data_IF_028215132399
#
_entry.id   IF_028215132399
#
_cell.length_a   1.000
_cell.length_b   1.000
_cell.length_c   1.000
_cell.angle_alpha   90.00
_cell.angle_beta   90.00
_cell.angle_gamma   90.00
#
_symmetry.space_group_name_H-M   'P 1'
#
loop_
_entity.id
_entity.type
_entity.pdbx_description
1 polymer ?
#
# COMPACT_ATOMS: atom_id res chain seq x y z
N UNK A 1 -23.20 -28.00 39.86
CA UNK A 1 -23.42 -27.84 38.45
C UNK A 1 -22.97 -25.97 38.39
N UNK A 2 -22.81 -24.90 39.07
CA UNK A 2 -22.55 -23.88 39.11
C UNK A 2 -20.55 -23.53 39.21
N UNK A 3 -20.21 -24.65 40.00
CA UNK A 3 -18.71 -24.61 40.31
C UNK A 3 -17.63 -25.20 38.90
N UNK A 4 -18.24 -25.29 37.89
CA UNK A 4 -18.00 -26.60 36.98
C UNK A 4 -17.77 -25.62 35.34
N UNK A 5 -19.46 -24.66 35.71
CA UNK A 5 -19.50 -23.54 34.65
C UNK A 5 -18.18 -22.54 34.47
N UNK A 6 -17.80 -22.16 35.82
CA UNK A 6 -16.91 -21.09 35.75
C UNK A 6 -15.57 -21.45 35.79
N UNK A 7 -15.27 -22.69 36.18
CA UNK A 7 -13.73 -23.50 35.75
C UNK A 7 -13.88 -23.18 33.91
N UNK A 8 -14.88 -24.11 33.33
CA UNK A 8 -14.64 -24.03 32.12
C UNK A 8 -14.37 -23.06 31.41
N UNK A 9 -15.38 -21.78 31.74
CA UNK A 9 -14.76 -20.27 31.36
C UNK A 9 -13.89 -19.37 31.84
N UNK A 10 -13.22 -20.32 32.68
CA UNK A 10 -11.35 -19.54 32.99
C UNK A 10 -11.00 -20.49 31.95
N UNK A 11 -10.75 -21.47 31.81
CA UNK A 11 -10.12 -22.84 31.19
C UNK A 11 -9.88 -22.15 29.73
N UNK A 12 -11.35 -21.23 29.37
CA UNK A 12 -11.35 -21.33 27.78
C UNK A 12 -10.77 -19.89 27.41
N UNK A 13 -10.95 -18.54 28.76
CA UNK A 13 -10.48 -18.12 28.30
C UNK A 13 -8.65 -17.69 28.57
N UNK A 14 -8.89 -18.37 28.96
CA UNK A 14 -6.78 -18.64 29.83
C UNK A 14 -6.30 -19.44 28.07
N UNK A 15 -6.61 -20.18 27.64
CA UNK A 15 -6.63 -20.66 26.18
C UNK A 15 -6.57 -19.92 25.47
N UNK A 16 -7.72 -18.68 25.16
CA UNK A 16 -7.40 -17.90 24.10
C UNK A 16 -6.59 -17.50 24.41
N UNK A 17 -6.26 -16.38 25.56
CA UNK A 17 -5.00 -15.51 26.05
C UNK A 17 -3.63 -15.98 25.40
N UNK A 18 -3.13 -17.17 25.96
CA UNK A 18 -2.22 -18.07 25.65
C UNK A 18 -2.01 -17.83 23.63
N UNK A 19 -2.94 -17.92 23.42
CA UNK A 19 -3.23 -17.76 21.47
C UNK A 19 -3.37 -16.57 21.03
N UNK A 20 -3.49 -15.19 21.84
CA UNK A 20 -3.06 -14.20 21.11
C UNK A 20 -1.32 -13.74 21.39
N UNK A 21 -1.08 -14.13 23.08
CA UNK A 21 0.37 -13.80 23.09
C UNK A 21 1.17 -14.67 22.14
N UNK A 22 0.84 -15.96 22.01
CA UNK A 22 1.85 -16.55 21.11
C UNK A 22 1.93 -15.88 19.70
N UNK A 23 0.67 -15.26 18.96
CA UNK A 23 0.75 -14.59 18.02
C UNK A 23 1.37 -13.25 17.71
N UNK A 24 1.37 -12.53 18.86
CA UNK A 24 1.92 -11.26 19.15
C UNK A 24 3.46 -11.67 18.79
N UNK A 25 3.97 -12.91 20.04
CA UNK A 25 5.28 -13.31 19.80
C UNK A 25 6.11 -13.57 18.95
N UNK A 26 5.23 -14.39 17.28
CA UNK A 26 5.39 -14.26 16.52
C UNK A 26 5.67 -13.32 15.42
N UNK A 27 5.09 -12.14 16.04
CA UNK A 27 5.18 -11.19 15.15
C UNK A 27 6.17 -10.16 15.59
N UNK A 28 6.57 -10.25 16.94
CA UNK A 28 7.98 -9.36 17.38
C UNK A 28 8.91 -10.38 16.95
N UNK A 29 9.20 -11.77 16.98
CA UNK A 29 10.15 -12.03 16.27
C UNK A 29 10.25 -12.06 14.95
N UNK A 30 9.50 -11.58 14.31
CA UNK A 30 9.31 -11.05 12.83
C UNK A 30 9.92 -10.04 12.62
N UNK A 31 9.26 -9.08 13.23
CA UNK A 31 9.77 -7.88 13.61
C UNK A 31 11.27 -7.25 13.52
N UNK A 32 11.68 -8.28 14.85
CA UNK A 32 13.23 -8.69 14.99
C UNK A 32 13.96 -8.85 13.90
N UNK A 33 13.27 -9.96 13.16
CA UNK A 33 14.42 -10.29 12.44
C UNK A 33 14.30 -9.51 10.79
N UNK A 34 13.63 -8.76 10.83
CA UNK A 34 13.87 -8.06 9.68
C UNK A 34 14.62 -6.69 10.09
N UNK A 35 14.20 -6.58 11.46
CA UNK A 35 15.23 -5.40 11.68
C UNK A 35 16.58 -5.51 12.04
N UNK A 36 17.41 -6.86 11.97
CA UNK A 36 18.20 -7.23 11.56
C UNK A 36 19.19 -7.11 10.25
N UNK A 37 18.23 -7.28 9.48
CA UNK A 37 18.89 -6.59 8.40
C UNK A 37 18.84 -5.44 7.86
N UNK A 38 18.29 -4.80 8.46
CA UNK A 38 18.24 -3.03 8.16
C UNK A 38 19.49 -2.63 7.50
N UNK A 39 20.49 -2.50 8.07
CA UNK A 39 22.04 -2.04 8.28
C UNK A 39 23.01 -2.92 7.16
N UNK A 40 22.32 -4.40 6.40
CA UNK A 40 23.33 -4.49 5.63
C UNK A 40 22.35 -4.29 4.34
N UNK A 41 21.37 -3.63 4.30
CA UNK A 41 20.58 -3.09 3.15
C UNK A 41 21.50 -1.87 2.87
N UNK A 42 21.58 -2.07 1.46
CA UNK A 42 22.26 -0.98 0.48
C UNK A 42 21.74 0.05 -0.07
N UNK A 43 21.98 1.01 0.05
CA UNK A 43 21.29 2.42 -0.78
C UNK A 43 20.67 1.87 -2.53
N UNK A 44 19.15 2.24 -2.44
CA UNK A 44 18.64 1.57 -3.29
C UNK A 44 19.09 2.50 -4.50
N UNK A 45 18.55 2.26 -6.21
CA UNK A 45 18.71 3.16 -7.06
C UNK A 45 18.22 4.70 -7.17
N UNK A 46 17.22 4.73 -6.60
CA UNK A 46 15.83 5.42 -6.90
C UNK A 46 15.83 6.20 -5.22
N UNK A 47 16.47 5.64 -4.25
CA UNK A 47 16.29 6.55 -3.12
C UNK A 47 16.14 8.02 -2.76
N UNK A 48 17.52 7.66 -3.42
CA UNK A 48 17.76 9.84 -3.09
C UNK A 48 17.06 10.85 -3.78
N UNK A 49 16.28 10.15 -5.30
CA UNK A 49 15.39 10.92 -6.38
C UNK A 49 14.00 11.04 -5.35
N UNK A 50 13.66 9.44 -4.55
CA UNK A 50 12.37 9.86 -3.68
C UNK A 50 12.63 10.63 -2.41
N UNK A 51 13.71 10.85 -2.42
CA UNK A 51 14.18 11.70 -0.93
C UNK A 51 13.41 13.08 -1.25
N UNK A 52 14.16 13.87 -2.72
CA UNK A 52 13.99 14.88 -2.93
C UNK A 52 12.81 15.01 -3.61
N UNK A 53 11.79 14.27 -4.08
CA UNK A 53 10.84 14.18 -4.77
C UNK A 53 9.72 14.55 -3.00
N UNK A 54 10.37 14.01 -1.51
CA UNK A 54 9.80 13.87 0.01
C UNK A 54 9.93 15.49 -0.36
N UNK A 55 11.20 16.08 -0.37
CA UNK A 55 11.20 17.49 0.13
C UNK A 55 10.35 18.31 -0.93
N UNK A 56 10.53 18.54 -1.96
CA UNK A 56 10.05 19.07 -2.92
C UNK A 56 8.49 19.08 -2.67
N UNK A 57 7.64 18.08 -2.00
CA UNK A 57 6.39 17.63 -1.96
C UNK A 57 6.24 18.80 -0.44
N UNK A 58 7.34 18.65 0.35
CA UNK A 58 7.17 19.36 1.84
C UNK A 58 7.19 20.97 1.53
N UNK A 59 8.18 21.20 0.69
CA UNK A 59 8.45 22.52 0.42
C UNK A 59 6.96 23.27 0.01
N UNK A 60 6.21 22.18 -1.28
CA UNK A 60 5.25 22.86 -1.72
C UNK A 60 4.09 23.70 -0.81
N UNK A 61 3.82 22.40 0.42
CA UNK A 61 3.04 22.89 1.10
C UNK A 61 3.48 23.92 2.27
N UNK A 62 5.04 23.95 2.32
CA UNK A 62 5.60 25.30 2.98
C UNK A 62 5.31 26.84 2.55
N UNK A 63 5.25 26.55 0.57
CA UNK A 63 4.96 27.65 0.10
C UNK A 63 3.46 27.84 0.03
N UNK A 64 2.66 26.87 -0.06
CA UNK A 64 1.47 27.54 -0.59
C UNK A 64 0.44 27.58 1.07
N UNK A 65 0.77 26.62 2.19
CA UNK A 65 0.47 27.19 3.23
C UNK A 65 1.43 28.54 4.24
N UNK A 66 2.14 29.20 3.26
CA UNK A 66 3.17 30.30 3.83
C UNK A 66 3.68 29.84 5.74
N UNK A 67 4.02 28.68 5.52
CA UNK A 67 4.84 28.30 6.55
C UNK A 67 6.12 28.52 6.70
N UNK A 68 6.63 29.49 7.15
CA UNK A 68 8.04 30.20 7.13
C UNK A 68 9.28 29.59 7.71
N UNK A 69 8.76 28.69 8.75
CA UNK A 69 9.59 27.49 9.12
C UNK A 69 10.07 26.46 7.82
N UNK A 70 9.47 25.86 7.32
CA UNK A 70 9.79 25.24 6.00
C UNK A 70 10.13 25.50 5.06
N UNK A 71 9.60 27.11 4.56
CA UNK A 71 10.45 27.55 3.47
C UNK A 71 11.99 28.36 3.63
N UNK A 72 11.96 28.60 4.80
CA UNK A 72 13.72 29.25 5.53
C UNK A 72 14.26 27.96 5.64
N UNK A 73 14.04 26.50 5.61
CA UNK A 73 14.61 25.43 6.02
C UNK A 73 15.45 25.18 4.66
N UNK A 74 14.70 25.61 3.61
CA UNK A 74 14.78 25.44 1.83
C UNK A 74 16.06 26.06 1.73
N UNK A 75 15.95 27.22 2.00
CA UNK A 75 16.78 28.74 1.77
C UNK A 75 18.29 28.03 2.19
N UNK A 76 18.31 27.29 2.97
CA UNK A 76 19.61 26.74 3.40
C UNK A 76 20.21 25.65 2.14
N UNK A 77 19.33 25.09 1.38
CA UNK A 77 19.68 24.18 0.36
C UNK A 77 19.37 24.32 -0.91
N UNK A 78 20.16 24.92 -1.80
CA UNK A 78 19.80 25.63 -3.47
C UNK A 78 19.61 23.92 -3.99
N UNK A 79 18.92 24.76 -5.26
CA UNK A 79 18.32 23.86 -6.24
C UNK A 79 16.86 23.24 -6.05
N UNK A 80 16.86 22.80 -4.80
CA UNK A 80 14.77 22.64 -4.71
C UNK A 80 13.86 23.88 -5.01
N UNK A 81 13.17 23.22 -6.03
CA UNK A 81 11.97 23.81 -6.18
C UNK A 81 10.38 22.74 -5.37
N UNK A 82 9.26 23.82 -5.54
CA UNK A 82 7.74 23.16 -5.11
C UNK A 82 7.75 22.06 -6.41
N UNK A 83 7.40 20.89 -5.92
CA UNK A 83 6.74 19.46 -6.54
C UNK A 83 6.09 19.69 -7.70
N UNK A 84 5.02 21.21 -7.80
CA UNK A 84 4.31 21.27 -8.94
C UNK A 84 5.38 21.78 -10.22
N UNK A 85 6.08 22.27 -10.03
CA UNK A 85 7.06 22.90 -11.28
C UNK A 85 8.05 21.30 -11.25
N UNK A 86 8.02 20.19 -11.08
CA UNK A 86 8.97 19.28 -10.98
C UNK A 86 7.80 18.31 -12.13
N UNK A 87 9.32 17.91 -13.13
CA UNK A 87 8.31 16.35 -13.75
C UNK A 87 8.01 15.50 -13.05
N UNK A 88 8.80 15.49 -11.96
CA UNK A 88 7.88 14.30 -11.09
C UNK A 88 6.81 14.48 -10.38
N UNK A 89 5.86 15.85 -10.37
CA UNK A 89 4.69 16.05 -9.88
C UNK A 89 3.57 15.26 -9.80
N UNK A 90 3.89 14.07 -10.32
CA UNK A 90 2.81 12.80 -10.16
C UNK A 90 3.65 11.80 -9.06
N UNK A 91 4.27 11.83 -8.81
CA UNK A 91 5.08 10.96 -7.60
C UNK A 91 4.66 12.14 -6.47
N UNK A 92 3.45 10.82 -5.34
CA UNK A 92 3.52 11.48 -4.15
C UNK A 92 4.37 10.70 -3.37
N UNK A 93 4.52 10.85 -1.82
CA UNK A 93 5.19 10.80 -0.50
C UNK A 93 4.62 10.76 0.58
N UNK A 94 3.43 11.40 0.46
CA UNK A 94 2.48 10.85 1.75
C UNK A 94 2.76 10.22 2.73
N UNK A 95 3.28 8.99 2.31
CA UNK A 95 3.39 8.24 3.61
C UNK A 95 4.44 8.40 4.57
N UNK A 96 5.53 9.17 4.01
CA UNK A 96 6.78 9.47 4.67
C UNK A 96 6.81 10.96 5.35
N UNK A 97 5.77 12.12 5.10
CA UNK A 97 5.25 13.51 5.54
C UNK A 97 5.15 13.07 7.22
N UNK A 98 5.32 12.29 7.76
CA UNK A 98 5.25 11.81 9.07
C UNK A 98 7.40 11.95 9.45
N UNK A 99 7.90 11.32 8.52
CA UNK A 99 9.51 10.86 9.08
C UNK A 99 10.05 12.45 8.75
N UNK A 100 9.30 13.00 7.25
CA UNK A 100 10.22 14.40 7.05
C UNK A 100 11.14 15.04 7.74
N UNK A 101 9.94 15.26 8.93
CA UNK A 101 10.88 16.48 9.81
C UNK A 101 12.13 16.05 10.22
N UNK A 102 12.61 15.08 10.67
CA UNK A 102 13.67 13.51 11.35
C UNK A 102 14.31 13.63 10.10
N UNK A 103 14.31 13.28 8.87
CA UNK A 103 14.77 13.49 7.59
C UNK A 103 15.88 14.58 7.17
N UNK A 104 14.55 15.56 7.20
CA UNK A 104 15.11 17.18 6.88
C UNK A 104 16.45 17.38 8.12
N UNK A 105 16.21 17.18 9.27
CA UNK A 105 17.28 17.78 10.45
C UNK A 105 18.26 17.01 9.91
N UNK A 106 18.42 15.73 9.79
CA UNK A 106 19.37 14.79 9.47
C UNK A 106 20.30 15.62 8.05
N UNK A 107 19.80 16.03 7.03
CA UNK A 107 20.19 15.82 5.93
C UNK A 107 21.00 17.78 6.18
N UNK A 108 20.79 18.37 7.43
CA UNK A 108 22.19 19.21 7.78
C UNK A 108 22.89 18.86 8.31
N UNK A 109 23.64 17.65 8.72
CA UNK A 109 24.12 17.38 9.21
C UNK A 109 24.87 16.01 8.36
N UNK A 110 26.11 16.53 7.41
CA UNK A 110 26.83 15.20 6.16
C UNK A 110 27.31 13.82 6.80
N UNK A 111 27.77 14.55 8.40
CA UNK A 111 28.59 13.36 8.92
C UNK A 111 27.21 12.40 9.23
N UNK A 112 25.69 12.38 9.26
CA UNK A 112 24.67 11.86 9.49
C UNK A 112 24.17 10.79 8.30
N UNK A 113 24.58 11.08 7.17
CA UNK A 113 24.14 10.37 5.97
C UNK A 113 23.96 9.25 6.16
N UNK A 114 24.10 8.27 6.71
CA UNK A 114 24.41 7.47 7.08
C UNK A 114 23.32 6.70 7.98
N UNK A 115 23.16 7.79 8.86
CA UNK A 115 21.86 7.33 9.64
C UNK A 115 20.56 7.81 9.14
N UNK A 116 20.45 9.00 7.86
CA UNK A 116 19.33 9.64 7.39
C UNK A 116 19.04 8.54 6.86
N UNK A 117 19.99 7.36 5.67
CA UNK A 117 19.46 6.04 5.15
C UNK A 117 18.95 5.20 6.22
N UNK A 118 19.35 4.80 7.21
CA UNK A 118 18.74 3.54 8.04
C UNK A 118 17.57 4.09 9.05
N UNK A 119 17.21 5.66 9.28
CA UNK A 119 16.11 6.19 9.32
C UNK A 119 14.96 5.83 8.24
N UNK A 120 15.56 6.43 7.02
CA UNK A 120 14.55 5.86 5.78
C UNK A 120 14.33 4.38 5.68
N UNK A 121 14.99 3.52 5.75
CA UNK A 121 15.08 2.16 5.75
C UNK A 121 13.91 1.68 6.82
N UNK A 122 14.15 2.17 8.31
CA UNK A 122 13.86 1.51 9.03
C UNK A 122 12.28 2.15 9.31
N UNK A 123 11.79 3.32 8.75
CA UNK A 123 10.69 3.94 8.10
C UNK A 123 9.58 2.78 7.16
N UNK A 124 10.53 2.90 6.03
CA UNK A 124 10.34 1.89 4.81
C UNK A 124 9.74 0.57 5.67
N UNK A 125 10.33 -0.27 6.35
CA UNK A 125 10.34 -1.10 6.85
C UNK A 125 9.22 -1.50 8.22
N UNK A 126 9.07 -0.60 8.56
CA UNK A 126 7.39 0.13 9.65
C UNK A 126 6.54 0.45 8.55
N UNK A 127 6.69 0.57 7.69
CA UNK A 127 5.38 0.81 6.79
C UNK A 127 4.83 -0.65 6.35
N UNK A 128 5.62 -1.33 5.73
CA UNK A 128 5.82 -2.60 5.27
C UNK A 128 5.30 -3.71 6.28
N UNK A 129 5.62 -3.45 7.67
CA UNK A 129 5.14 -4.48 8.99
C UNK A 129 4.14 -4.03 9.12
N UNK A 130 3.38 -2.75 9.02
CA UNK A 130 2.08 -2.51 9.17
C UNK A 130 1.57 -3.34 8.05
N UNK A 131 1.83 -3.32 6.76
CA UNK A 131 0.95 -4.61 6.08
C UNK A 131 1.16 -5.51 6.32
N UNK A 132 2.41 -6.56 7.03
CA UNK A 132 2.05 -7.57 7.53
C UNK A 132 0.97 -8.05 8.74
N UNK A 133 0.96 -6.85 9.73
CA UNK A 133 -0.16 -7.25 10.24
C UNK A 133 -1.41 -6.96 9.83
N UNK A 134 -2.04 -5.92 9.01
CA UNK A 134 -3.42 -6.12 8.17
C UNK A 134 -3.04 -7.46 7.39
N UNK A 135 -2.22 -7.91 6.82
CA UNK A 135 -2.65 -9.09 5.91
C UNK A 135 -3.11 -10.34 6.89
N UNK A 136 -2.88 -10.40 8.12
CA UNK A 136 -3.18 -11.26 9.35
C UNK A 136 -4.98 -10.78 9.29
N UNK A 137 -4.69 -9.49 9.85
CA UNK A 137 -5.99 -9.18 9.94
C UNK A 137 -6.78 -9.56 9.00
N UNK A 138 -6.47 -8.68 7.62
CA UNK A 138 -7.12 -9.64 6.23
C UNK A 138 -7.60 -10.50 6.29
N UNK A 139 -6.81 -12.00 6.38
CA UNK A 139 -6.90 -13.59 6.30
C UNK A 139 -7.92 -14.06 7.76
N UNK A 140 -7.88 -13.44 8.89
CA UNK A 140 -8.89 -13.13 9.82
C UNK A 140 -10.11 -13.35 9.69
N UNK A 141 -10.32 -11.70 9.11
CA UNK A 141 -11.54 -11.44 8.32
C UNK A 141 -12.47 -12.33 7.48
N UNK A 142 -11.20 -13.16 6.71
CA UNK A 142 -11.72 -14.14 5.22
C UNK A 142 -11.92 -15.33 5.84
N UNK A 143 -11.43 -15.67 7.20
CA UNK A 143 -11.51 -17.33 7.00
C UNK A 143 -11.55 -17.64 7.97
N UNK A 144 -12.19 -16.39 9.08
CA UNK A 144 -11.90 -16.95 10.28
C UNK A 144 -11.04 -17.95 11.07
N UNK A 145 -10.33 -18.60 10.77
CA UNK A 145 -9.23 -19.32 11.48
C UNK A 145 -7.66 -18.43 11.34
N UNK A 146 -7.32 -18.66 12.55
CA UNK A 146 -6.32 -18.14 13.14
C UNK A 146 -4.46 -18.62 12.14
N UNK A 147 -5.28 -20.14 12.08
CA UNK A 147 -3.62 -20.57 11.35
C UNK A 147 -3.63 -20.40 9.93
N UNK A 148 -5.09 -20.13 9.19
CA UNK A 148 -5.03 -19.85 7.89
C UNK A 148 -4.34 -18.66 7.43
N UNK A 149 -4.94 -17.72 8.83
CA UNK A 149 -4.43 -16.27 8.50
C UNK A 149 -3.17 -16.23 8.88
N UNK A 150 -2.32 -16.71 10.03
CA UNK A 150 -0.88 -16.23 10.04
C UNK A 150 -0.35 -17.16 8.89
N UNK A 151 -0.33 -18.48 8.38
CA UNK A 151 -0.01 -19.40 7.81
C UNK A 151 0.26 -17.83 6.15
N UNK A 152 -1.17 -17.92 5.86
CA UNK A 152 -0.93 -16.50 4.60
C UNK A 152 0.02 -15.52 4.75
N UNK A 153 0.00 -14.92 6.31
CA UNK A 153 0.51 -13.76 6.90
C UNK A 153 2.39 -14.44 6.71
N UNK A 154 2.69 -15.60 7.11
CA UNK A 154 4.16 -15.65 7.34
C UNK A 154 4.43 -15.90 5.51
N UNK A 155 3.81 -16.31 4.26
CA UNK A 155 3.60 -16.62 2.95
C UNK A 155 4.44 -14.99 2.18
N UNK A 156 3.62 -14.46 3.35
CA UNK A 156 3.80 -12.61 2.03
C UNK A 156 5.09 -12.44 2.89
N UNK A 157 5.26 -12.57 4.08
CA UNK A 157 6.67 -11.70 5.10
C UNK A 157 8.12 -12.94 4.37
N UNK A 158 7.85 -14.00 4.07
CA UNK A 158 9.01 -14.99 3.88
C UNK A 158 9.37 -14.92 2.49
N UNK A 159 8.20 -14.08 1.62
CA UNK A 159 8.73 -14.31 0.43
C UNK A 159 9.73 -13.45 -0.04
N UNK A 160 11.02 -13.99 -0.63
CA UNK A 160 12.31 -13.41 -0.27
C UNK A 160 12.23 -12.34 -1.40
N UNK A 161 11.67 -11.82 -2.45
CA UNK A 161 11.49 -10.21 -3.38
C UNK A 161 10.88 -9.69 -2.40
N UNK A 162 9.47 -9.87 -1.73
CA UNK A 162 8.79 -9.05 -1.06
C UNK A 162 9.36 -8.90 0.38
N UNK A 163 9.93 -9.76 0.84
CA UNK A 163 10.78 -9.24 2.33
C UNK A 163 11.63 -8.37 2.03
N UNK A 164 12.83 -8.61 0.89
CA UNK A 164 13.94 -7.48 0.76
C UNK A 164 13.38 -6.22 0.23
N UNK A 165 12.44 -5.92 -0.84
CA UNK A 165 11.44 -4.87 -1.22
C UNK A 165 10.95 -4.07 0.11
N UNK A 166 10.64 -4.68 1.25
CA UNK A 166 10.25 -3.96 2.38
C UNK A 166 11.31 -4.08 3.33
N UNK A 167 12.88 -3.64 3.06
CA UNK A 167 13.68 -3.35 3.74
C UNK A 167 13.93 -2.03 3.24
N UNK A 168 14.15 -1.91 1.72
CA UNK A 168 14.35 -0.39 1.12
C UNK A 168 13.26 0.15 0.22
N UNK A 169 12.52 -1.09 -0.57
CA UNK A 169 11.58 0.35 -1.76
C UNK A 169 10.51 1.00 -0.54
N UNK A 170 10.83 2.13 -0.56
CA UNK A 170 9.36 2.71 -0.01
C UNK A 170 8.62 3.10 -1.21
N UNK A 171 8.33 2.80 -2.48
CA UNK A 171 7.34 3.15 -3.28
C UNK A 171 6.49 1.93 -3.15
N UNK A 172 7.03 0.73 -3.56
CA UNK A 172 5.95 -0.44 -4.20
C UNK A 172 5.65 -1.62 -3.02
N UNK A 173 6.61 -1.45 -2.31
CA UNK A 173 6.25 -2.20 -0.94
C UNK A 173 5.39 -1.69 -0.35
N UNK A 174 5.85 -0.33 -0.03
CA UNK A 174 4.67 0.46 0.78
C UNK A 174 3.12 0.89 0.15
N UNK A 175 2.92 0.64 -1.49
CA UNK A 175 1.74 1.09 -1.67
C UNK A 175 1.02 -0.78 -1.56
N UNK A 176 1.70 -1.61 -2.05
CA UNK A 176 1.36 -3.13 -1.71
C UNK A 176 0.61 -3.24 -0.10
N UNK A 177 1.79 -2.62 0.86
CA UNK A 177 1.10 -2.47 2.41
C UNK A 177 -0.19 -1.53 2.42
N UNK A 178 -0.06 -0.76 1.65
CA UNK A 178 -1.67 0.54 2.24
C UNK A 178 -2.65 -0.41 1.13
N UNK A 179 -2.45 -0.75 0.23
CA UNK A 179 -3.13 -2.06 -0.61
C UNK A 179 -3.64 -3.03 -0.05
N UNK A 180 -3.20 -3.69 1.22
CA UNK A 180 -3.58 -4.54 2.13
C UNK A 180 -4.55 -4.27 3.24
N UNK A 181 -4.02 -2.91 3.68
CA UNK A 181 -4.85 -1.92 4.50
C UNK A 181 -6.48 -1.67 4.08
N UNK A 182 -5.88 -1.32 2.61
CA UNK A 182 -7.34 -0.39 2.42
C UNK A 182 -8.55 -1.81 1.70
N UNK A 183 -7.89 -3.01 1.52
CA UNK A 183 -8.55 -4.31 0.91
C UNK A 183 -9.12 -5.00 2.88
N UNK A 184 -8.64 -4.78 3.68
CA UNK A 184 -9.04 -4.99 5.36
C UNK A 184 -10.51 -3.98 5.45
N UNK A 185 -10.32 -2.91 4.93
CA UNK A 185 -11.45 -1.76 5.54
C UNK A 185 -12.44 -1.86 4.63
N UNK A 186 -11.78 -2.01 3.47
CA UNK A 186 -13.06 -2.30 2.02
C UNK A 186 -13.57 -4.02 2.51
N UNK A 187 -13.42 -4.89 2.75
CA UNK A 187 -14.22 -6.13 2.95
C UNK A 187 -14.85 -5.46 4.75
N UNK A 188 -14.54 -4.75 5.14
CA UNK A 188 -15.32 -4.43 6.60
C UNK A 188 -16.56 -3.57 5.75
N UNK A 189 -16.24 -2.47 5.46
CA UNK A 189 -17.40 -1.78 4.68
C UNK A 189 -18.51 -2.43 3.78
N UNK A 190 -18.02 -3.22 3.28
CA UNK A 190 -18.85 -4.05 2.04
C UNK A 190 -19.78 -4.26 3.29
N UNK A 191 -19.16 -5.73 4.13
CA UNK A 191 -20.17 -6.26 5.45
C UNK A 191 -20.71 -5.75 5.91
N UNK A 192 -20.21 -4.43 6.44
CA UNK A 192 -21.24 -3.51 7.61
C UNK A 192 -21.88 -2.57 7.04
N UNK A 193 -21.64 -1.88 5.96
CA UNK A 193 -22.10 -0.60 5.60
C UNK A 193 -22.07 0.66 6.16
N UNK A 194 -21.25 0.70 7.46
CA UNK A 194 -21.06 1.40 8.23
C UNK A 194 -20.29 2.68 7.89
N UNK A 195 -20.56 4.14 8.37
CA UNK A 195 -19.35 5.36 8.29
C UNK A 195 -17.91 5.20 8.47
N UNK A 196 -17.52 4.76 9.48
CA UNK A 196 -16.27 4.01 10.01
C UNK A 196 -15.58 3.94 8.85
N UNK A 197 -16.24 2.48 8.80
CA UNK A 197 -15.58 1.76 7.58
C UNK A 197 -15.22 2.72 5.97
N UNK A 198 -16.28 2.84 6.09
CA UNK A 198 -16.30 4.16 4.55
C UNK A 198 -15.41 4.86 4.68
N UNK A 199 -15.34 5.63 5.79
CA UNK A 199 -14.20 6.78 5.75
C UNK A 199 -12.57 6.08 5.83
N UNK A 200 -12.36 5.43 6.69
CA UNK A 200 -10.99 4.62 6.60
C UNK A 200 -10.45 4.23 5.68
N UNK A 201 -11.45 3.59 4.80
CA UNK A 201 -11.38 2.85 3.61
C UNK A 201 -11.18 4.26 2.33
N UNK A 202 -11.78 4.99 2.55
CA UNK A 202 -11.46 6.28 1.86
C UNK A 202 -10.46 6.73 2.36
N UNK A 203 -9.61 7.38 3.18
CA UNK A 203 -8.57 7.58 3.67
C UNK A 203 -7.61 6.87 3.30
N UNK A 204 -7.55 4.63 3.02
CA UNK A 204 -6.08 4.38 2.32
C UNK A 204 -6.43 4.52 1.27
N UNK A 205 -7.66 4.94 0.62
CA UNK A 205 -7.55 5.22 -0.71
C UNK A 205 -6.99 6.41 -1.46
N UNK A 206 -7.10 7.44 -0.52
CA UNK A 206 -6.40 9.17 -0.86
C UNK A 206 -4.72 9.08 -0.70
N UNK A 207 -3.92 8.04 0.13
CA UNK A 207 -2.95 7.38 0.93
C UNK A 207 -2.14 6.38 -0.61
N UNK A 208 -3.16 5.30 -1.33
CA UNK A 208 -2.53 4.70 -2.12
C UNK A 208 -2.45 5.30 -3.66
N UNK A 209 -3.23 6.53 -3.92
CA UNK A 209 -3.89 7.22 -4.83
C UNK A 209 -2.86 8.53 -5.08
N UNK A 210 -1.89 8.71 -3.89
CA UNK A 210 -1.23 9.72 -3.88
C UNK A 210 0.30 9.07 -4.41
N UNK A 211 0.56 7.78 -4.02
CA UNK A 211 1.91 6.95 -3.67
C UNK A 211 1.67 6.48 -5.68
N UNK A 212 0.96 6.11 -5.62
CA UNK A 212 0.75 5.42 -7.22
C UNK A 212 -0.61 5.49 -7.39
N UNK A 213 -1.13 6.57 -8.97
CA UNK A 213 -2.74 6.62 -9.32
C UNK A 213 -2.94 5.38 -9.51
N UNK A 214 -2.32 4.02 -9.33
CA UNK A 214 -2.92 2.56 -9.38
C UNK A 214 -3.56 2.49 -8.73
N UNK A 215 -3.28 3.13 -7.04
CA UNK A 215 -4.29 2.00 -6.24
C UNK A 215 -5.14 2.83 -6.02
N UNK A 216 -5.92 3.72 -7.05
CA UNK A 216 -6.65 4.01 -7.25
C UNK A 216 -7.94 3.08 -7.90
N UNK A 217 -8.08 2.35 -8.63
CA UNK A 217 -8.25 1.13 -8.93
C UNK A 217 -8.84 0.19 -8.38
N UNK A 218 -7.84 -0.22 -7.05
CA UNK A 218 -8.61 -1.39 -5.94
C UNK A 218 -9.36 -0.42 -5.31
N UNK A 219 -9.70 0.85 -4.96
CA UNK A 219 -10.61 1.73 -4.92
C UNK A 219 -11.69 1.68 -5.46
N UNK A 220 -12.18 1.80 -6.89
CA UNK A 220 -12.91 1.73 -7.47
C UNK A 220 -13.33 0.54 -8.00
N UNK A 221 -12.35 -0.84 -7.37
CA UNK A 221 -13.28 -2.11 -7.62
C UNK A 221 -14.21 -2.00 -6.53
N UNK A 222 -13.61 -2.07 -5.05
CA UNK A 222 -14.17 -2.06 -4.53
C UNK A 222 -15.59 -1.34 -4.12
N UNK A 223 -15.52 -0.08 -4.86
CA UNK A 223 -16.93 0.42 -4.82
C UNK A 223 -17.59 -0.06 -5.78
N UNK A 224 -17.45 -0.61 -7.21
CA UNK A 224 -18.20 -1.68 -8.16
C UNK A 224 -18.70 -2.40 -7.06
N UNK A 225 -18.03 -3.66 -6.33
CA UNK A 225 -18.42 -4.78 -5.47
C UNK A 225 -19.51 -4.33 -4.71
N UNK A 226 -19.72 -2.80 -4.26
CA UNK A 226 -20.53 -2.44 -2.98
C UNK A 226 -21.53 -1.98 -4.26
N UNK A 227 -21.71 -1.55 -5.28
CA UNK A 227 -22.56 -1.35 -5.89
C UNK A 227 -23.60 -2.81 -6.57
N UNK A 228 -22.78 -3.57 -6.43
CA UNK A 228 -23.27 -4.88 -7.05
C UNK A 228 -23.62 -5.98 -6.21
N UNK A 229 -23.38 -5.40 -5.01
CA UNK A 229 -24.10 -6.52 -3.58
C UNK A 229 -25.54 -5.37 -3.37
N UNK A 230 -25.29 -4.09 -3.50
CA UNK A 230 -26.82 -3.31 -3.12
C UNK A 230 -27.58 -4.13 -3.97
N UNK A 231 -27.46 -3.73 -5.56
CA UNK A 231 -28.31 -4.40 -6.39
C UNK A 231 -28.92 -5.78 -6.36
N UNK A 232 -27.76 -6.42 -6.41
CA UNK A 232 -28.22 -8.06 -6.24
C UNK A 232 -29.20 -8.06 -4.48
N UNK A 233 -28.66 -7.92 -3.61
CA UNK A 233 -29.37 -7.85 -2.23
C UNK A 233 -30.71 -6.74 -2.05
N UNK A 234 -30.82 -6.49 -2.66
CA UNK A 234 -31.95 -4.99 -3.17
C UNK A 234 -32.23 -4.05 -1.93
N UNK A 235 -30.85 -3.62 -1.87
CA UNK A 235 -30.88 -2.62 -0.50
C UNK A 235 -30.02 -1.69 -0.27
N UNK A 236 -30.97 -1.25 -1.05
CA UNK A 236 -31.12 0.70 -2.16
C UNK A 236 -31.54 1.22 -1.14
N UNK A 237 -30.98 2.16 -0.21
CA UNK A 237 -31.61 3.28 0.63
C UNK A 237 -30.63 4.65 1.26
N UNK A 238 -31.20 5.62 1.32
CA UNK A 238 -30.52 7.00 1.70
C UNK A 238 -29.28 6.73 2.42
N UNK A 239 -28.83 5.83 3.35
CA UNK A 239 -28.40 5.27 4.11
C UNK A 239 -27.28 4.87 3.63
N UNK A 240 -27.36 3.65 2.97
CA UNK A 240 -26.55 2.88 2.09
C UNK A 240 -25.38 3.97 0.99
N UNK A 241 -26.43 4.73 0.54
CA UNK A 241 -25.92 6.08 -0.71
C UNK A 241 -25.01 6.93 0.00
N UNK A 242 -25.66 7.47 0.87
CA UNK A 242 -24.77 8.16 1.96
C UNK A 242 -23.38 7.75 2.09
N UNK A 243 -23.21 6.19 2.67
CA UNK A 243 -22.51 5.81 3.11
C UNK A 243 -21.01 5.18 1.98
N UNK A 244 -21.79 5.41 0.71
CA UNK A 244 -20.80 5.02 -0.18
C UNK A 244 -20.44 6.39 -0.67
N UNK A 245 -21.18 7.43 -0.74
CA UNK A 245 -21.03 8.73 -1.28
C UNK A 245 -19.82 8.96 -0.10
N UNK A 246 -20.49 8.92 1.10
CA UNK A 246 -19.03 9.45 2.14
C UNK A 246 -17.65 8.75 2.23
N UNK A 247 -17.47 7.08 1.65
CA UNK A 247 -16.07 6.55 1.12
C UNK A 247 -15.35 7.71 -0.02
N UNK A 248 -16.34 7.92 -0.68
CA UNK A 248 -15.87 8.44 -2.20
C UNK A 248 -15.32 10.07 -2.01
N UNK A 249 -16.08 10.89 -1.08
CA UNK A 249 -15.94 12.39 -0.63
C UNK A 249 -14.34 12.16 0.15
N UNK A 250 -14.54 10.80 1.07
CA UNK A 250 -13.42 11.39 1.82
C UNK A 250 -11.87 10.90 1.36
N UNK A 251 -12.54 9.95 0.18
CA UNK A 251 -11.45 9.60 -0.86
C UNK A 251 -10.75 10.31 -1.36
N UNK A 252 -11.14 11.79 -2.28
CA UNK A 252 -11.10 12.36 -2.97
C UNK A 252 -10.00 13.40 -2.05
N UNK A 253 -11.22 13.78 -0.87
CA UNK A 253 -10.20 14.86 0.24
C UNK A 253 -9.25 14.87 0.74
N UNK A 254 -8.65 13.22 1.31
CA UNK A 254 -7.84 12.90 1.68
C UNK A 254 -6.54 12.90 0.09
N UNK A 255 -7.01 12.42 -0.79
CA UNK A 255 -6.09 12.63 -2.12
C UNK A 255 -5.22 14.28 -2.39
N UNK A 256 -6.48 14.93 -2.81
CA UNK A 256 -6.33 16.10 -2.44
C UNK A 256 -5.39 16.49 -1.50
N UNK A 257 -6.02 16.25 -0.03
CA UNK A 257 -4.50 17.01 0.79
C UNK A 257 -3.83 16.51 1.15
N UNK A 258 -3.15 15.21 0.85
CA UNK A 258 -2.33 14.57 -0.04
C UNK A 258 -0.93 14.62 -0.87
N UNK A 259 -1.69 15.47 -1.98
CA UNK A 259 -0.93 15.96 -3.22
C UNK A 259 -0.91 17.33 -3.24
N UNK A 260 0.37 17.78 -2.80
CA UNK A 260 0.43 19.29 -3.17
C UNK A 260 0.62 19.84 -4.15
N UNK A 261 1.56 18.94 -5.22
CA UNK A 261 1.37 19.33 -6.62
C UNK A 261 -0.12 20.54 -6.94
N UNK A 262 -1.18 19.70 -6.64
CA UNK A 262 -2.52 20.20 -7.23
C UNK A 262 -2.39 21.28 -6.59
N UNK A 263 -2.08 21.91 -5.58
CA UNK A 263 -2.49 23.17 -5.10
C UNK A 263 -1.13 24.65 -5.39
N UNK A 264 -0.33 24.31 -6.17
CA UNK A 264 0.82 25.42 -6.57
C UNK A 264 -0.13 26.30 -7.48
N UNK A 265 0.14 27.39 -7.87
CA UNK A 265 -0.27 28.79 -8.27
C UNK A 265 -1.53 28.87 -8.68
N UNK A 266 -2.38 28.58 -8.32
CA UNK A 266 -3.86 27.83 -7.79
C UNK A 266 -4.00 26.38 -8.06
N UNK A 267 -5.32 25.96 -8.16
CA UNK A 267 -6.13 25.14 -7.72
C UNK A 267 -5.92 23.85 -9.48
N UNK A 268 -5.70 23.42 -9.93
CA UNK A 268 -5.11 22.86 -11.68
C UNK A 268 -5.16 21.20 -11.42
N UNK A 269 -6.25 21.20 -10.41
CA UNK A 269 -6.58 19.24 -10.81
C UNK A 269 -6.98 18.99 -11.89
N UNK A 270 -7.51 19.60 -12.99
CA UNK A 270 -7.87 18.48 -13.94
C UNK A 270 -6.09 18.50 -14.73
N UNK A 271 -5.83 19.56 -15.15
CA UNK A 271 -4.33 19.55 -15.86
C UNK A 271 -3.14 18.77 -15.26
N UNK A 272 -3.40 18.56 -13.37
CA UNK A 272 -3.05 17.67 -12.90
C UNK A 272 -3.39 15.71 -13.10
N UNK A 273 -4.44 15.90 -13.35
CA UNK A 273 -4.96 14.73 -13.56
C UNK A 273 -4.53 14.33 -15.17
N UNK A 274 -4.90 15.54 -16.01
CA UNK A 274 -4.18 14.82 -17.53
C UNK A 274 -2.96 14.52 -17.55
N UNK A 275 -1.98 15.05 -16.49
CA UNK A 275 -0.75 14.84 -16.44
C UNK A 275 -0.62 13.31 -16.25
N UNK A 276 -1.13 13.28 -15.13
CA UNK A 276 -0.79 12.15 -14.44
C UNK A 276 -1.37 10.43 -15.56
N UNK A 277 -2.48 10.78 -15.66
CA UNK A 277 -2.74 10.09 -16.73
C UNK A 277 -2.02 9.92 -18.11
N UNK A 278 -1.42 10.91 -18.86
CA UNK A 278 -0.63 10.98 -20.11
C UNK A 278 1.08 10.22 -19.02
N UNK A 279 1.32 10.70 -18.26
CA UNK A 279 2.64 9.76 -17.77
C UNK A 279 2.40 8.43 -17.74
N UNK A 280 1.09 8.20 -17.00
CA UNK A 280 1.14 6.30 -16.58
C UNK A 280 0.49 5.81 -18.22
N UNK A 281 0.59 6.55 -19.13
CA UNK A 281 0.18 5.73 -20.46
C UNK A 281 1.53 6.08 -21.38
N UNK A 282 2.86 7.22 -21.50
CA UNK A 282 3.40 7.21 -22.17
C UNK A 282 5.06 7.08 -21.17
N UNK A 283 5.33 5.90 -21.97
CA UNK A 283 6.65 5.20 -21.32
C UNK A 283 7.86 6.03 -21.76
N UNK A 284 7.47 7.01 -22.52
CA UNK A 284 8.85 8.26 -23.13
C UNK A 284 10.05 8.44 -21.95
N UNK A 285 9.70 8.15 -20.64
CA UNK A 285 10.67 8.79 -19.33
C UNK A 285 12.01 8.26 -19.64
N UNK A 286 11.84 6.99 -20.18
CA UNK A 286 12.74 6.08 -19.97
C UNK A 286 13.48 5.67 -21.90
N UNK A 287 13.07 6.67 -22.49
CA UNK A 287 13.04 6.69 -23.99
C UNK A 287 12.76 4.98 -24.40
N UNK A 288 11.73 4.76 -23.91
CA UNK A 288 11.20 3.20 -23.91
C UNK A 288 12.14 2.10 -24.05
N UNK A 289 13.97 2.23 -23.49
CA UNK A 289 14.55 1.08 -23.67
C UNK A 289 14.08 -0.30 -22.34
N UNK A 290 14.01 -1.20 -23.22
CA UNK A 290 13.91 -2.38 -21.80
C UNK A 290 14.63 -3.32 -22.34
N UNK A 291 15.95 -4.19 -21.18
CA UNK A 291 16.58 -5.13 -21.89
C UNK A 291 15.44 -6.29 -21.10
N UNK A 292 15.21 -7.49 -21.82
CA UNK A 292 14.53 -8.23 -22.10
C UNK A 292 15.09 -9.29 -22.56
N UNK A 293 15.11 -10.77 -22.12
CA UNK A 293 15.81 -11.86 -23.10
C UNK A 293 17.01 -11.65 -23.51
N UNK A 294 18.00 -10.60 -23.11
CA UNK A 294 18.83 -10.40 -23.85
C UNK A 294 18.87 -9.59 -24.71
N UNK A 295 17.65 -9.23 -25.41
CA UNK A 295 17.36 -8.51 -26.06
C UNK A 295 16.89 -6.74 -25.50
N UNK A 296 17.08 -5.80 -25.97
CA UNK A 296 17.14 -4.50 -26.18
C UNK A 296 15.28 -3.99 -26.65
N UNK A 297 14.79 -3.63 -25.88
CA UNK A 297 13.40 -3.28 -26.63
C UNK A 297 13.53 -1.72 -26.93
N UNK A 298 12.68 -1.12 -27.79
CA UNK A 298 12.66 0.16 -27.81
C UNK A 298 11.15 0.08 -28.05
N UNK A 299 10.41 1.04 -27.47
CA UNK A 299 8.69 1.05 -27.58
C UNK A 299 8.64 1.47 -29.35
N UNK A 300 9.31 2.55 -30.14
CA UNK A 300 8.85 2.97 -31.04
C UNK A 300 9.49 1.98 -32.07
N UNK A 301 10.41 0.96 -31.97
CA UNK A 301 11.49 0.84 -33.39
C UNK A 301 11.25 -1.17 -33.09
N UNK A 302 11.17 -1.58 -31.68
CA UNK A 302 10.79 -2.85 -30.96
C UNK A 302 10.45 -3.02 -30.29
N UNK A 303 8.68 -3.10 -30.05
CA UNK A 303 7.95 -3.06 -28.99
C UNK A 303 8.59 -4.30 -28.05
N UNK A 304 7.90 -4.44 -26.79
CA UNK A 304 7.98 -5.69 -26.12
C UNK A 304 6.80 -6.54 -26.74
N UNK A 305 7.15 -8.10 -26.47
CA UNK A 305 6.46 -9.30 -27.13
C UNK A 305 5.56 -9.40 -25.91
N UNK A 306 4.18 -9.45 -26.39
CA UNK A 306 3.03 -9.52 -25.37
C UNK A 306 3.19 -10.41 -24.51
N UNK A 307 3.80 -11.61 -24.24
CA UNK A 307 4.30 -12.82 -23.45
C UNK A 307 5.01 -11.78 -22.31
N UNK A 308 5.92 -10.80 -22.59
CA UNK A 308 6.69 -10.12 -21.92
C UNK A 308 6.41 -9.98 -20.05
N UNK A 309 4.69 -9.75 -20.09
CA UNK A 309 4.52 -9.71 -18.77
C UNK A 309 4.22 -10.93 -18.00
N UNK A 310 3.10 -11.78 -18.74
CA UNK A 310 3.11 -13.30 -18.11
C UNK A 310 4.54 -14.11 -17.87
N UNK A 311 5.34 -13.30 -18.70
CA UNK A 311 6.62 -14.07 -18.12
C UNK A 311 7.18 -13.56 -17.21
N UNK A 312 7.42 -12.49 -16.99
CA UNK A 312 7.86 -11.94 -15.60
C UNK A 312 7.35 -12.07 -14.37
N UNK A 313 6.14 -12.35 -13.94
CA UNK A 313 5.15 -12.75 -13.32
C UNK A 313 5.23 -14.02 -12.99
N UNK A 314 5.70 -15.21 -14.36
CA UNK A 314 6.03 -16.63 -14.06
C UNK A 314 7.68 -16.46 -13.48
N UNK A 315 8.56 -16.01 -13.45
CA UNK A 315 9.83 -15.58 -13.20
C UNK A 315 9.71 -15.07 -12.05
N UNK A 316 9.31 -14.17 -11.36
CA UNK A 316 9.19 -13.32 -10.05
C UNK A 316 8.44 -14.47 -9.14
N UNK A 317 7.46 -15.22 -9.41
CA UNK A 317 6.73 -15.66 -8.27
C UNK A 317 7.34 -16.42 -7.96
N UNK A 318 7.32 -17.17 -6.68
CA UNK A 318 8.40 -18.35 -6.35
C UNK A 318 6.99 -19.88 -6.34
N UNK A 319 8.35 -20.80 -7.31
CA UNK A 319 7.37 -21.62 -7.79
C UNK A 319 5.98 -22.29 -6.51
N UNK A 320 6.41 -22.37 -5.11
CA UNK A 320 5.37 -23.04 -4.65
C UNK A 320 4.16 -22.06 -4.65
N UNK A 321 4.46 -20.34 -4.37
CA UNK A 321 2.95 -19.81 -4.91
C UNK A 321 2.30 -20.31 -6.19
N UNK A 322 2.88 -20.12 -7.30
CA UNK A 322 2.97 -20.46 -8.07
C UNK A 322 1.82 -21.45 -8.52
N UNK A 323 2.69 -23.14 -7.80
CA UNK A 323 1.48 -23.83 -7.25
C UNK A 323 0.22 -24.52 -6.94
N UNK A 324 0.69 -23.31 -5.63
CA UNK A 324 -1.18 -23.14 -4.77
C UNK A 324 -2.00 -22.02 -5.55
N UNK A 325 -1.25 -20.98 -6.34
CA UNK A 325 -2.37 -20.47 -6.77
C UNK A 325 -3.08 -21.08 -7.97
N UNK A 326 -2.35 -21.96 -8.96
CA UNK A 326 -3.10 -22.84 -9.93
C UNK A 326 -3.75 -24.13 -9.27
N UNK A 327 -3.61 -24.36 -8.15
CA UNK A 327 -3.83 -25.93 -7.58
C UNK A 327 -5.60 -25.24 -7.00
N UNK A 328 -5.43 -23.94 -6.29
CA UNK A 328 -6.38 -22.81 -5.76
C UNK A 328 -6.95 -22.48 -6.60
N UNK A 329 -7.17 -22.39 -8.23
CA UNK A 329 -8.31 -21.90 -9.08
C UNK A 329 -8.26 -23.33 -9.68
N UNK A 330 -8.18 -24.43 -9.62
CA UNK A 330 -8.31 -25.75 -10.09
C UNK A 330 -9.83 -26.32 -8.90
N UNK A 331 -9.72 -25.72 -7.93
CA UNK A 331 -10.59 -26.10 -6.61
C UNK A 331 -11.77 -25.28 -6.70
N UNK A 332 -11.32 -23.88 -7.07
CA UNK A 332 -12.58 -23.15 -6.98
C UNK A 332 -13.19 -23.57 -8.59
N UNK A 333 -13.06 -23.57 -9.49
CA UNK A 333 -13.36 -24.44 -11.04
C UNK A 333 -14.42 -25.79 -10.58
N UNK A 334 -13.50 -26.75 -9.65
CA UNK A 334 -14.81 -27.62 -9.76
C UNK A 334 -15.29 -27.36 -8.73
N UNK A 335 -15.40 -26.73 -7.34
CA UNK A 335 -16.17 -26.37 -6.38
C UNK A 335 -17.56 -25.27 -7.14
N UNK A 336 -17.33 -24.75 -8.31
CA UNK A 336 -18.24 -23.88 -8.80
C UNK A 336 -18.99 -25.22 -9.93
N UNK A 337 -18.56 -26.14 -10.49
CA UNK A 337 -19.29 -27.20 -11.41
C UNK A 337 -19.96 -27.74 -10.71
N UNK A 338 -19.69 -28.28 -9.09
CA UNK A 338 -20.81 -28.69 -8.00
C UNK A 338 -21.31 -27.53 -7.14
N UNK A 339 -21.40 -26.56 -7.74
CA UNK A 339 -22.80 -26.00 -6.68
C UNK A 339 -22.19 -25.84 -5.50
N UNK A 340 -20.94 -26.08 -4.65
CA UNK A 340 -20.52 -26.46 -3.36
C UNK A 340 -19.73 -25.05 -3.14
N UNK A 341 -19.79 -23.97 -3.41
CA UNK A 341 -19.24 -22.52 -3.15
C UNK A 341 -19.66 -21.83 -1.67
N UNK A 342 -18.82 -21.97 -0.61
CA UNK A 342 -18.87 -21.50 0.51
C UNK A 342 -18.74 -19.47 0.23
N UNK A 343 -18.70 -18.64 1.14
CA UNK A 343 -18.42 -17.42 1.35
C UNK A 343 -17.34 -17.25 0.66
N UNK A 344 -16.37 -17.64 1.17
CA UNK A 344 -14.80 -17.57 0.90
C UNK A 344 -14.43 -17.49 -0.41
N UNK A 345 -14.77 -18.65 -1.43
CA UNK A 345 -15.17 -19.19 -2.54
C UNK A 345 -15.82 -18.16 -3.58
N UNK A 346 -16.62 -17.37 -2.72
CA UNK A 346 -17.89 -16.13 -3.89
C UNK A 346 -17.31 -14.72 -3.77
N UNK A 347 -15.88 -14.63 -2.73
CA UNK A 347 -15.42 -13.27 -2.69
C UNK A 347 -13.91 -13.54 -3.68
#
# INVERSE_FOLDING_TARGET
>A
KLLLSGRMGDVQTMTEQKKRYTILGIFVAMFLFGSFFLRETGVYFDEHSEEEILYMNILQYGETLQISKITNWFQWKDGYRPICESIEKDHGSAPYYLCAPLLMKLEQHPEAARLQSDVWHAYTYALFFMGVIYMYRLLWELFRDRRTALLGTLMLFLTPRIFADGLYNNKDSVLMSLIIVMLFYGIRFLERKDFKNACLLGICAGFCGNLKISGIYVFAMIGGFYLLILTKEKKWSGKTFFVGFAATVVGFLSYLALTPAIWGQGFHLWEFLMWNLSNSTNFSRMDGKVLFDGIWYVHSTNPLPWYYLPKLIALTIPAYLSVLLWSSIGIWIYKGRKHQWDFADRI
#
